data_IF_108161700091
#
_entry.id   IF_108161700091
#
_cell.length_a   1.000
_cell.length_b   1.000
_cell.length_c   1.000
_cell.angle_alpha   90.00
_cell.angle_beta   90.00
_cell.angle_gamma   90.00
#
_symmetry.space_group_name_H-M   'P 1'
#
loop_
_entity.id
_entity.type
_entity.pdbx_description
1 polymer ?
#
# COMPACT_ATOMS: atom_id res chain seq x y z
N UNK A 1 25.59 -6.25 0.75
CA UNK A 1 25.79 -5.29 1.45
C UNK A 1 27.15 -5.19 2.15
N UNK A 2 27.89 -4.02 2.44
CA UNK A 2 29.07 -3.90 3.04
C UNK A 2 28.21 -3.98 4.75
N UNK A 3 28.80 -4.70 5.46
CA UNK A 3 28.19 -4.98 7.07
C UNK A 3 29.03 -3.96 8.02
N UNK A 4 29.67 -2.81 7.36
CA UNK A 4 30.00 -1.86 8.24
C UNK A 4 29.43 -0.72 8.60
N UNK A 5 28.47 -0.62 7.40
CA UNK A 5 27.54 0.37 7.49
C UNK A 5 26.33 -0.05 8.30
N UNK A 6 26.02 0.94 9.45
CA UNK A 6 25.01 1.10 10.55
C UNK A 6 23.42 1.35 10.24
N UNK A 7 22.23 0.08 9.80
CA UNK A 7 21.38 0.14 9.27
C UNK A 7 20.55 2.11 9.58
N UNK A 8 19.70 2.21 8.68
CA UNK A 8 18.96 3.21 8.78
C UNK A 8 19.65 4.79 8.24
N UNK A 9 18.80 5.68 8.40
CA UNK A 9 19.45 7.21 7.37
C UNK A 9 19.90 7.61 8.72
N UNK A 10 20.86 8.66 7.89
CA UNK A 10 21.77 9.33 8.77
C UNK A 10 20.68 10.67 10.01
N UNK A 11 19.55 11.18 8.63
CA UNK A 11 18.46 11.14 9.66
C UNK A 11 17.63 10.70 10.90
N UNK A 12 17.59 9.24 10.62
CA UNK A 12 17.48 8.93 11.67
C UNK A 12 18.56 8.25 12.85
N UNK A 13 19.48 8.51 12.38
CA UNK A 13 20.68 8.33 13.32
C UNK A 13 21.10 10.10 14.29
N UNK A 14 20.29 10.88 13.58
CA UNK A 14 20.59 12.30 14.14
C UNK A 14 19.34 12.83 14.84
N UNK A 15 18.15 12.19 14.85
CA UNK A 15 17.00 11.73 15.50
C UNK A 15 17.30 10.80 16.82
N UNK A 16 17.73 9.58 16.57
CA UNK A 16 18.04 9.27 17.69
C UNK A 16 18.68 9.81 18.95
N UNK A 17 20.39 10.12 18.33
CA UNK A 17 21.21 10.96 19.00
C UNK A 17 20.32 12.43 20.21
N UNK A 18 19.52 13.00 19.35
CA UNK A 18 18.90 13.90 19.84
C UNK A 18 17.29 13.45 21.03
N UNK A 19 17.17 12.32 20.95
CA UNK A 19 15.88 11.78 21.48
C UNK A 19 16.41 10.84 22.84
N UNK A 20 17.74 10.60 22.47
CA UNK A 20 18.68 9.65 23.59
C UNK A 20 18.17 7.64 23.23
N UNK A 21 18.26 7.89 22.18
CA UNK A 21 17.40 6.31 22.10
C UNK A 21 18.25 5.34 21.46
N UNK A 22 19.74 5.96 20.95
CA UNK A 22 20.71 4.85 20.21
C UNK A 22 21.04 3.57 20.72
N UNK A 23 21.17 3.52 22.27
CA UNK A 23 21.22 2.02 21.93
C UNK A 23 19.97 1.12 22.15
N UNK A 24 18.73 1.43 22.01
CA UNK A 24 17.71 0.94 21.66
C UNK A 24 17.58 0.49 20.32
N UNK A 25 17.71 1.74 19.18
CA UNK A 25 17.81 1.67 18.03
C UNK A 25 19.11 0.52 17.20
N UNK A 26 19.99 0.43 18.48
CA UNK A 26 20.94 -0.51 17.51
C UNK A 26 20.97 -2.21 18.45
N UNK A 27 20.34 -1.97 19.26
CA UNK A 27 19.67 -3.63 19.75
C UNK A 27 18.40 -4.15 18.98
N UNK A 28 18.12 -3.06 17.73
CA UNK A 28 16.76 -3.42 17.31
C UNK A 28 17.45 -3.48 15.65
N UNK A 29 18.59 -2.83 15.30
CA UNK A 29 19.23 -3.28 14.06
C UNK A 29 20.06 -4.40 14.32
N UNK A 30 20.35 -4.58 15.27
CA UNK A 30 21.13 -6.34 15.61
C UNK A 30 20.57 -7.32 15.56
N UNK A 31 19.26 -7.25 16.23
CA UNK A 31 17.99 -8.48 16.68
C UNK A 31 16.89 -8.94 15.48
N UNK A 32 16.94 -7.75 15.22
CA UNK A 32 15.37 -7.34 14.38
C UNK A 32 15.45 -7.17 13.01
N UNK A 33 16.48 -6.81 12.33
CA UNK A 33 16.84 -6.43 10.99
C UNK A 33 17.64 -7.21 10.16
N UNK A 34 17.08 -7.82 9.15
CA UNK A 34 17.40 -8.79 8.51
C UNK A 34 17.62 -8.54 6.67
N UNK A 35 18.78 -8.84 6.26
CA UNK A 35 18.89 -8.28 4.57
C UNK A 35 18.17 -9.43 4.12
N UNK A 36 17.34 -10.24 4.84
CA UNK A 36 16.88 -11.42 3.67
C UNK A 36 15.56 -11.81 4.48
N UNK A 37 14.31 -12.68 3.96
CA UNK A 37 13.35 -13.53 4.88
C UNK A 37 13.95 -14.82 5.29
N UNK A 38 13.64 -14.48 6.38
CA UNK A 38 13.81 -16.34 7.18
C UNK A 38 12.55 -16.79 6.95
N UNK A 39 12.58 -18.14 7.31
CA UNK A 39 11.75 -19.11 7.38
C UNK A 39 9.93 -18.98 7.89
N UNK A 40 10.38 -17.97 8.77
CA UNK A 40 9.02 -17.77 9.62
C UNK A 40 8.61 -16.72 8.75
N UNK A 41 9.47 -15.79 8.30
CA UNK A 41 8.61 -14.24 6.92
C UNK A 41 8.49 -15.33 6.17
N UNK A 42 8.90 -16.13 5.22
CA UNK A 42 8.94 -16.47 4.19
C UNK A 42 7.02 -17.29 4.31
N UNK A 43 6.94 -17.62 5.37
CA UNK A 43 6.01 -18.24 5.61
C UNK A 43 4.53 -17.54 6.12
N UNK A 44 4.98 -16.16 6.77
CA UNK A 44 3.95 -15.23 6.80
C UNK A 44 3.58 -14.62 5.35
N UNK A 45 4.67 -14.23 4.62
CA UNK A 45 4.30 -13.79 3.61
C UNK A 45 2.94 -14.51 3.00
N UNK A 46 3.48 -15.78 2.88
CA UNK A 46 2.76 -16.85 2.05
C UNK A 46 1.18 -16.82 2.50
N UNK A 47 0.55 -16.56 3.32
CA UNK A 47 -0.64 -16.40 3.89
C UNK A 47 -1.32 -15.52 3.51
N UNK A 48 -0.33 -14.15 3.25
CA UNK A 48 -1.20 -13.03 3.50
C UNK A 48 -1.89 -12.76 2.13
N UNK A 49 -3.04 -11.73 2.12
CA UNK A 49 -4.38 -11.35 1.23
C UNK A 49 -4.18 -10.12 1.00
N UNK A 50 -3.14 -9.20 1.32
CA UNK A 50 -3.06 -8.17 1.04
C UNK A 50 -1.35 -7.58 1.82
N UNK A 51 -0.97 -6.21 0.77
CA UNK A 51 0.16 -5.53 1.50
C UNK A 51 -0.24 -3.88 1.17
N UNK A 52 0.66 -3.51 2.17
CA UNK A 52 0.47 -1.96 1.46
C UNK A 52 1.51 -1.46 0.59
N UNK A 53 2.07 -0.77 -0.03
CA UNK A 53 2.83 -0.79 -0.78
C UNK A 53 3.19 1.02 -1.01
N UNK A 54 4.50 1.19 -0.72
CA UNK A 54 5.32 2.50 -0.59
C UNK A 54 6.15 2.50 -1.59
N UNK A 55 5.89 4.08 -2.75
CA UNK A 55 6.84 4.03 -3.71
C UNK A 55 7.07 5.61 -3.59
N UNK A 56 8.07 6.02 -4.51
CA UNK A 56 8.29 7.30 -4.61
C UNK A 56 9.02 7.75 -6.28
N UNK A 57 8.81 8.69 -7.03
CA UNK A 57 9.75 9.33 -8.09
C UNK A 57 11.35 9.17 -7.51
N UNK A 58 11.60 9.78 -8.79
CA UNK A 58 12.84 10.64 -9.01
C UNK A 58 13.26 11.71 -7.89
N UNK A 59 12.05 12.18 -7.63
CA UNK A 59 12.20 13.45 -6.80
C UNK A 59 11.74 13.45 -5.60
N UNK A 60 11.25 12.10 -5.32
CA UNK A 60 10.42 11.80 -3.88
C UNK A 60 9.79 11.86 -3.61
N UNK A 61 8.77 12.10 -4.43
CA UNK A 61 6.97 12.29 -4.47
C UNK A 61 7.01 11.02 -4.20
N UNK A 62 5.90 10.96 -3.08
CA UNK A 62 5.51 9.58 -2.64
C UNK A 62 4.26 9.02 -2.83
N UNK A 63 3.94 8.06 -2.97
CA UNK A 63 2.90 7.08 -3.84
C UNK A 63 2.44 6.23 -2.77
N UNK A 64 1.58 6.04 -1.62
CA UNK A 64 1.17 4.76 -1.05
C UNK A 64 -0.01 4.07 -1.39
N UNK A 65 -0.53 3.09 -1.98
CA UNK A 65 -0.90 2.15 -2.72
C UNK A 65 -1.37 0.60 -1.67
N UNK A 66 -2.50 -0.09 -2.21
CA UNK A 66 -2.41 -1.31 -1.36
C UNK A 66 -2.60 -2.20 -2.80
N UNK A 67 -2.13 -3.41 -2.19
CA UNK A 67 -2.41 -4.70 -3.42
C UNK A 67 -2.89 -5.74 -2.24
N UNK A 68 -4.06 -6.66 -3.28
CA UNK A 68 -4.45 -7.74 -2.64
C UNK A 68 -4.88 -9.02 -3.74
N UNK A 69 -4.48 -10.05 -3.10
CA UNK A 69 -4.64 -11.14 -4.05
C UNK A 69 -5.04 -12.23 -3.24
N UNK A 70 -5.57 -13.41 -3.60
CA UNK A 70 -5.99 -15.05 -2.93
C UNK A 70 -4.12 -15.12 -2.33
N UNK A 71 -4.37 -15.97 -0.94
CA UNK A 71 -3.28 -15.94 -0.11
C UNK A 71 -2.32 -16.88 -1.03
N UNK A 72 -0.45 -16.32 -1.07
CA UNK A 72 0.33 -16.75 -1.86
C UNK A 72 0.20 -16.08 -3.26
N UNK A 73 -0.66 -14.87 -3.74
CA UNK A 73 -0.02 -14.19 -4.57
C UNK A 73 1.08 -13.09 -4.49
N UNK A 74 1.45 -12.82 -3.74
CA UNK A 74 2.95 -12.38 -3.33
C UNK A 74 3.79 -13.77 -3.15
N UNK A 75 4.61 -13.68 -4.17
CA UNK A 75 5.51 -14.72 -4.30
C UNK A 75 6.55 -14.98 -3.99
N UNK A 76 7.59 -15.62 -3.05
CA UNK A 76 8.96 -16.10 -2.65
C UNK A 76 9.76 -16.95 -2.99
N UNK A 77 10.67 -16.36 -4.04
CA UNK A 77 11.13 -17.38 -4.90
C UNK A 77 12.86 -18.33 -3.85
N UNK A 78 13.05 -17.07 -3.03
CA UNK A 78 14.32 -17.71 -2.19
C UNK A 78 14.13 -16.70 -1.04
N UNK A 79 15.59 -16.49 -0.38
CA UNK A 79 15.73 -15.63 0.50
C UNK A 79 15.69 -14.35 0.88
N UNK A 80 15.93 -13.99 -0.82
CA UNK A 80 16.33 -12.32 -0.95
C UNK A 80 15.34 -11.45 -2.06
N UNK A 81 15.03 -13.01 -3.05
CA UNK A 81 14.36 -12.57 -4.01
C UNK A 81 12.22 -12.55 -3.99
N UNK A 82 11.33 -11.97 -4.13
CA UNK A 82 10.15 -12.24 -4.21
C UNK A 82 9.28 -11.34 -5.44
N UNK A 83 8.32 -11.37 -5.82
CA UNK A 83 7.76 -10.74 -6.84
C UNK A 83 6.08 -10.73 -6.25
N UNK A 84 4.88 -9.61 -6.85
CA UNK A 84 4.39 -9.60 -6.88
C UNK A 84 3.30 -9.58 -8.09
N UNK A 85 2.39 -9.81 -8.46
CA UNK A 85 1.27 -9.21 -9.99
C UNK A 85 0.90 -8.10 -9.85
N UNK A 86 1.11 -7.40 -10.55
CA UNK A 86 0.32 -5.88 -11.10
C UNK A 86 -1.24 -6.77 -12.12
N UNK A 87 -2.04 -6.55 -11.29
CA UNK A 87 -3.75 -6.68 -12.18
C UNK A 87 -3.98 -5.51 -12.61
N UNK A 88 -5.04 -5.37 -13.99
CA UNK A 88 -5.42 -4.48 -14.19
C UNK A 88 -6.17 -3.57 -13.29
N UNK A 89 -5.36 -2.46 -13.61
CA UNK A 89 -5.99 -1.29 -12.98
C UNK A 89 -7.03 0.36 -13.08
N UNK A 90 -6.78 0.83 -13.10
CA UNK A 90 -7.11 2.16 -13.39
C UNK A 90 -6.66 2.86 -14.84
N UNK A 91 -5.61 2.36 -15.38
CA UNK A 91 -4.84 2.57 -16.25
C UNK A 91 -3.60 3.76 -16.20
N UNK A 92 -3.78 4.61 -15.09
CA UNK A 92 -2.77 5.55 -14.21
C UNK A 92 -1.19 5.39 -13.58
N UNK A 93 -0.98 3.77 -13.48
CA UNK A 93 0.51 2.93 -13.15
C UNK A 93 1.39 3.99 -12.27
N UNK A 94 0.58 4.79 -11.37
CA UNK A 94 1.60 5.53 -10.37
C UNK A 94 2.37 4.72 -9.85
N UNK A 95 2.68 3.62 -9.22
CA UNK A 95 3.36 2.91 -8.51
C UNK A 95 4.78 2.26 -9.75
N UNK A 96 4.09 2.06 -10.47
CA UNK A 96 5.08 1.33 -11.98
C UNK A 96 5.76 2.09 -12.28
N UNK A 97 5.39 3.47 -12.63
CA UNK A 97 6.11 4.37 -13.09
C UNK A 97 7.18 4.90 -12.21
N UNK A 98 6.82 5.25 -10.62
CA UNK A 98 7.72 5.48 -9.88
C UNK A 98 9.04 4.23 -9.71
N UNK A 99 9.06 3.37 -9.93
CA UNK A 99 9.46 1.99 -9.87
C UNK A 99 10.93 2.40 -10.90
N UNK A 100 10.02 2.81 -12.40
CA UNK A 100 10.86 2.68 -13.43
C UNK A 100 11.76 3.93 -13.31
N UNK A 101 11.40 4.91 -12.62
CA UNK A 101 12.75 6.24 -12.61
C UNK A 101 13.30 5.99 -11.02
N UNK A 102 13.05 5.42 -9.76
CA UNK A 102 13.70 5.15 -8.46
C UNK A 102 12.88 3.84 -8.11
N UNK A 103 13.86 2.15 -8.28
CA UNK A 103 13.33 1.76 -7.61
C UNK A 103 13.29 1.27 -6.45
N UNK A 104 13.75 2.09 -5.24
CA UNK A 104 13.49 1.62 -4.23
C UNK A 104 11.91 1.58 -3.61
N UNK A 105 11.34 0.72 -2.99
CA UNK A 105 10.23 0.41 -2.37
C UNK A 105 10.11 0.19 -1.09
N UNK A 106 8.71 0.24 -0.33
CA UNK A 106 8.80 -0.54 1.02
C UNK A 106 7.35 -1.38 0.58
N UNK A 107 7.51 -2.05 1.23
CA UNK A 107 5.81 -3.87 1.75
C UNK A 107 5.89 -3.19 2.80
N UNK A 108 4.73 -3.48 3.06
CA UNK A 108 4.11 -3.52 4.95
C UNK A 108 3.10 -4.27 4.46
N UNK A 109 3.18 -5.31 4.94
CA UNK A 109 2.17 -6.47 5.31
C UNK A 109 1.80 -6.22 7.18
N UNK A 110 0.54 -6.41 7.30
CA UNK A 110 -0.09 -6.44 8.80
C UNK A 110 -1.57 -7.67 8.49
N UNK A 111 -1.06 -8.82 9.67
CA UNK A 111 -2.09 -9.88 9.74
C UNK A 111 -2.67 -9.19 11.23
N UNK A 112 -3.94 -8.37 11.07
CA UNK A 112 -4.95 -8.18 11.51
C UNK A 112 -6.25 -9.13 12.17
N UNK A 113 -5.77 -10.19 11.99
CA UNK A 113 -6.63 -11.01 11.92
C UNK A 113 -6.51 -12.69 12.89
N UNK A 114 -5.14 -13.14 12.93
CA UNK A 114 -4.25 -13.93 13.49
C UNK A 114 -3.40 -13.62 15.12
N UNK A 115 -2.31 -13.47 14.30
CA UNK A 115 -1.18 -13.11 14.96
C UNK A 115 -0.83 -11.44 15.63
N UNK A 116 -1.67 -10.49 14.92
CA UNK A 116 -1.82 -8.87 14.92
C UNK A 116 -0.19 -8.57 15.00
N UNK A 117 0.45 -9.06 13.80
CA UNK A 117 2.51 -8.75 13.75
C UNK A 117 2.11 -8.18 12.55
N UNK A 118 3.00 -7.55 12.02
CA UNK A 118 3.35 -7.09 10.98
C UNK A 118 4.76 -7.15 10.73
N UNK A 119 4.93 -6.89 9.05
CA UNK A 119 6.32 -7.41 8.17
C UNK A 119 7.02 -6.03 7.26
N UNK A 120 7.81 -5.63 7.50
CA UNK A 120 8.23 -4.44 6.64
C UNK A 120 9.66 -5.38 5.53
N UNK A 121 8.99 -5.37 4.74
CA UNK A 121 10.33 -5.41 3.71
C UNK A 121 10.81 -4.03 2.60
N UNK A 122 11.83 -4.11 2.80
CA UNK A 122 12.10 -2.33 2.15
C UNK A 122 13.47 -3.45 0.98
N UNK A 123 13.58 -2.75 0.01
CA UNK A 123 14.25 -3.53 -1.30
C UNK A 123 14.35 -2.49 -2.50
N UNK A 124 14.89 -3.37 -3.57
CA UNK A 124 14.90 -2.79 -4.75
C UNK A 124 13.62 -3.78 -5.77
N UNK A 125 13.50 -2.28 -6.85
CA UNK A 125 12.06 -3.53 -7.43
C UNK A 125 12.29 -3.42 -8.98
N UNK A 126 12.07 -4.05 -9.95
CA UNK A 126 12.12 -4.24 -11.31
C UNK A 126 10.39 -4.17 -11.88
N UNK A 127 10.19 -4.11 -12.92
CA UNK A 127 8.79 -3.71 -13.55
C UNK A 127 9.57 -5.17 -14.50
N UNK A 128 8.93 -6.49 -14.57
CA UNK A 128 9.12 -7.89 -15.35
C UNK A 128 7.90 -7.88 -16.28
N UNK A 129 7.92 -8.16 -17.14
CA UNK A 129 6.79 -8.62 -18.31
C UNK A 129 6.12 -9.96 -17.91
N UNK A 130 4.84 -10.62 -18.01
CA UNK A 130 4.61 -11.82 -17.56
C UNK A 130 5.25 -12.79 -18.09
N UNK A 131 5.59 -12.70 -19.81
CA UNK A 131 6.35 -13.72 -20.65
C UNK A 131 7.91 -13.82 -19.95
N UNK A 132 8.27 -12.96 -19.36
CA UNK A 132 9.92 -13.12 -19.00
C UNK A 132 9.41 -13.81 -17.87
N UNK A 133 8.76 -13.34 -16.68
CA UNK A 133 8.17 -13.59 -15.34
C UNK A 133 8.31 -15.30 -15.33
N UNK A 134 7.47 -15.95 -16.38
CA UNK A 134 7.11 -17.27 -16.74
C UNK A 134 8.16 -18.25 -17.36
N UNK A 135 9.05 -17.95 -17.93
CA UNK A 135 10.15 -18.17 -18.48
C UNK A 135 10.97 -18.21 -17.45
N UNK A 136 11.40 -17.49 -16.03
CA UNK A 136 12.49 -17.80 -15.68
C UNK A 136 11.61 -18.82 -14.07
N UNK A 137 10.40 -18.38 -13.90
CA UNK A 137 9.84 -19.34 -13.15
C UNK A 137 8.12 -19.99 -13.42
N UNK A 138 8.77 -21.17 -14.46
CA UNK A 138 7.32 -21.96 -15.41
C UNK A 138 6.25 -22.17 -14.00
N UNK A 139 6.62 -22.48 -13.14
CA UNK A 139 5.73 -23.07 -11.94
C UNK A 139 4.33 -21.97 -11.39
N UNK A 140 4.45 -20.53 -12.33
CA UNK A 140 3.80 -19.53 -11.70
C UNK A 140 2.32 -19.97 -12.24
N UNK A 141 1.09 -19.95 -10.85
CA UNK A 141 -0.31 -19.88 -11.91
C UNK A 141 -0.74 -19.12 -12.89
N UNK A 142 -1.41 -19.78 -13.63
CA UNK A 142 -2.19 -18.76 -14.83
C UNK A 142 -3.68 -19.27 -14.48
N UNK A 143 -4.00 -17.88 -13.79
CA UNK A 143 -5.80 -17.71 -13.44
C UNK A 143 -6.61 -17.76 -14.79
N UNK A 144 -7.70 -18.84 -14.79
CA UNK A 144 -8.52 -18.76 -15.71
C UNK A 144 -9.18 -18.09 -15.87
N UNK A 145 -9.41 -16.77 -14.86
CA UNK A 145 -10.56 -15.63 -15.41
C UNK A 145 -9.51 -14.35 -15.52
N UNK A 146 -9.34 -13.76 -16.75
CA UNK A 146 -8.52 -12.87 -17.53
C UNK A 146 -8.54 -11.66 -16.77
N UNK A 147 -9.24 -11.25 -16.31
CA UNK A 147 -8.98 -9.57 -15.16
C UNK A 147 -8.70 -10.23 -13.87
N UNK A 148 -7.76 -11.35 -13.38
CA UNK A 148 -6.90 -11.73 -12.42
C UNK A 148 -5.59 -12.25 -12.99
N UNK A 149 -5.00 -12.27 -14.63
CA UNK A 149 -4.64 -12.34 -15.21
C UNK A 149 -3.31 -11.49 -14.41
N UNK A 150 -2.30 -11.67 -14.00
CA UNK A 150 -0.81 -10.75 -14.10
C UNK A 150 -1.43 -9.55 -15.67
N UNK A 151 -0.46 -8.75 -15.80
CA UNK A 151 -0.23 -8.05 -16.97
C UNK A 151 0.94 -7.72 -16.89
N UNK A 152 1.93 -7.31 -15.77
CA UNK A 152 3.46 -7.19 -15.45
C UNK A 152 3.76 -7.73 -14.10
N UNK A 153 4.40 -8.07 -13.95
CA UNK A 153 5.02 -8.09 -12.38
C UNK A 153 6.04 -7.27 -12.14
N UNK A 154 6.10 -7.37 -10.50
CA UNK A 154 7.04 -6.40 -9.77
C UNK A 154 7.97 -7.39 -9.02
N UNK A 155 9.26 -7.79 -9.29
CA UNK A 155 10.35 -8.07 -9.13
C UNK A 155 10.80 -7.55 -7.86
N UNK A 156 11.36 -7.95 -6.62
CA UNK A 156 11.76 -7.15 -5.78
C UNK A 156 12.40 -7.85 -4.94
N UNK A 157 14.26 -7.32 -5.00
CA UNK A 157 15.67 -7.51 -4.08
C UNK A 157 15.16 -7.14 -3.01
N UNK A 158 14.94 -8.10 -1.79
CA UNK A 158 15.01 -7.59 -0.43
C UNK A 158 16.49 -6.78 0.18
N UNK A 159 16.00 -5.89 0.50
CA UNK A 159 17.58 -4.97 1.41
C UNK A 159 17.14 -5.22 2.43
N UNK A 160 16.05 -4.85 3.25
CA UNK A 160 15.88 -5.22 5.23
C UNK A 160 14.56 -5.97 4.79
N UNK A 161 14.65 -6.98 5.91
CA UNK A 161 13.43 -7.04 6.50
C UNK A 161 12.87 -6.88 8.06
N UNK A 162 12.15 -6.62 8.72
CA UNK A 162 11.79 -6.28 9.94
C UNK A 162 10.84 -6.69 10.10
N UNK A 163 10.01 -7.10 11.75
CA UNK A 163 8.87 -6.72 12.20
C UNK A 163 8.67 -5.84 12.32
N UNK A 164 6.95 -5.53 12.37
CA UNK A 164 6.26 -4.62 12.42
C UNK A 164 5.19 -4.86 13.84
N UNK A 165 5.82 -4.06 15.38
CA UNK A 165 5.10 -4.63 16.82
C UNK A 165 3.55 -5.03 16.66
N UNK A 166 2.90 -5.58 17.37
CA UNK A 166 1.83 -5.93 17.67
C UNK A 166 0.83 -4.61 18.52
N UNK A 167 2.01 -3.83 19.06
CA UNK A 167 1.07 -2.83 19.39
C UNK A 167 0.39 -1.77 18.63
N UNK A 168 -0.76 -1.69 18.81
CA UNK A 168 -1.21 -0.66 18.31
C UNK A 168 -2.18 -1.39 17.16
N UNK A 169 -1.77 -2.57 16.87
CA UNK A 169 -2.52 -3.27 16.05
C UNK A 169 -3.89 -3.84 15.92
N UNK A 170 -4.91 -2.74 15.48
CA UNK A 170 -6.16 -4.00 15.84
C UNK A 170 -6.84 -5.11 15.15
N UNK A 171 -7.47 -5.71 16.54
CA UNK A 171 -8.06 -7.13 16.20
C UNK A 171 -9.20 -7.01 15.21
N UNK A 172 -9.17 -7.29 13.94
CA UNK A 172 -10.38 -7.17 12.86
C UNK A 172 -10.35 -9.26 12.97
N UNK A 173 -11.47 -9.01 12.21
CA UNK A 173 -12.59 -10.39 11.87
C UNK A 173 -13.06 -9.86 10.20
N UNK A 174 -13.48 -11.12 10.18
CA UNK A 174 -14.01 -11.17 8.31
C UNK A 174 -15.25 -11.29 8.46
N UNK A 175 -15.92 -10.40 7.94
CA UNK A 175 -17.55 -10.41 8.13
C UNK A 175 -18.28 -11.55 7.90
N UNK A 176 -18.76 -12.12 8.39
CA UNK A 176 -19.89 -13.37 7.50
C UNK A 176 -20.38 -12.87 6.56
N UNK A 177 -20.32 -13.68 5.57
CA UNK A 177 -21.59 -13.09 3.93
C UNK A 177 -22.42 -12.86 3.86
N UNK A 178 -23.35 -12.98 4.68
CA UNK A 178 -24.65 -12.99 5.02
C UNK A 178 -24.80 -11.73 5.11
N UNK A 179 -23.74 -10.91 6.15
CA UNK A 179 -23.83 -9.23 6.58
C UNK A 179 -23.38 -8.57 5.30
N UNK A 180 -22.38 -8.86 4.78
CA UNK A 180 -21.91 -8.10 3.75
C UNK A 180 -22.72 -8.07 2.80
N UNK A 181 -23.84 -9.31 2.04
CA UNK A 181 -25.00 -8.62 1.39
C UNK A 181 -26.37 -7.33 2.16
N UNK A 182 -25.94 -7.49 2.98
CA UNK A 182 -26.93 -6.49 3.97
C UNK A 182 -26.57 -4.73 4.09
N UNK A 183 -24.92 -4.75 3.95
CA UNK A 183 -25.09 -3.56 4.13
C UNK A 183 -24.34 -2.83 2.54
N UNK A 184 -24.44 -3.71 1.61
CA UNK A 184 -24.75 -3.29 0.23
C UNK A 184 -25.76 -2.77 -0.23
N UNK A 185 -26.71 -3.53 0.26
CA UNK A 185 -28.82 -3.09 0.26
C UNK A 185 -28.78 -2.22 0.63
N UNK A 186 -28.27 -1.87 1.88
CA UNK A 186 -29.07 -0.54 2.83
C UNK A 186 -28.28 0.62 2.31
N UNK A 187 -26.48 0.44 1.84
CA UNK A 187 -26.13 1.71 1.30
C UNK A 187 -26.77 2.15 -0.25
N UNK A 188 -27.97 1.24 -0.92
CA UNK A 188 -28.62 1.75 -2.31
C UNK A 188 -29.77 1.90 -1.48
N UNK A 189 -30.12 1.67 -0.35
CA UNK A 189 -31.39 2.52 -0.20
C UNK A 189 -32.18 3.83 -0.11
N UNK A 190 -30.38 4.99 0.34
CA UNK A 190 -30.51 6.19 -0.13
C UNK A 190 -31.15 7.19 -1.41
N UNK A 191 -30.81 6.24 -2.27
CA UNK A 191 -31.14 6.74 -3.99
C UNK A 191 -31.66 5.72 -5.07
N UNK A 192 -33.34 6.23 -4.84
CA UNK A 192 -34.07 5.95 -6.21
C UNK A 192 -35.86 6.38 -5.66
N UNK A 193 -36.18 7.04 -6.29
CA UNK A 193 -37.62 7.12 -6.32
C UNK A 193 -38.22 6.67 -8.30
N UNK A 194 -39.06 5.96 -8.14
CA UNK A 194 -39.83 5.80 -9.26
C UNK A 194 -39.08 4.91 -10.38
N UNK A 195 -40.20 3.65 -10.65
CA UNK A 195 -40.43 3.23 -11.58
C UNK A 195 -40.88 1.61 -11.46
N UNK A 196 -42.06 1.53 -12.13
CA UNK A 196 -43.14 0.13 -11.66
C UNK A 196 -42.07 -1.00 -12.52
N UNK A 197 -42.35 -2.11 -12.65
CA UNK A 197 -43.46 -3.26 -13.15
C UNK A 197 -42.54 -4.82 -13.51
N UNK A 198 -42.60 -5.42 -13.12
CA UNK A 198 -42.95 -7.20 -13.75
C UNK A 198 -42.00 -7.90 -13.77
N UNK A 199 -42.08 -9.41 -13.10
CA UNK A 199 -41.36 -10.33 -13.42
C UNK A 199 -40.98 -10.75 -12.11
N UNK A 200 -41.81 -12.07 -11.90
CA UNK A 200 -41.04 -13.32 -10.75
C UNK A 200 -40.69 -14.24 -11.96
N UNK A 201 -39.88 -14.61 -12.01
CA UNK A 201 -39.37 -15.87 -12.14
C UNK A 201 -38.63 -16.54 -11.43
N UNK A 202 -38.88 -17.76 -10.85
CA UNK A 202 -38.02 -18.54 -9.71
C UNK A 202 -37.12 -19.37 -10.16
N UNK A 203 -35.73 -19.55 -10.31
CA UNK A 203 -34.96 -20.56 -10.17
C UNK A 203 -34.29 -20.51 -9.01
N UNK A 204 -34.43 -21.11 -8.00
CA UNK A 204 -33.47 -21.60 -7.14
C UNK A 204 -32.45 -22.67 -7.21
N UNK A 205 -30.93 -21.93 -8.06
CA UNK A 205 -30.20 -22.78 -7.88
C UNK A 205 -29.24 -22.55 -7.15
N UNK A 206 -29.29 -23.67 -6.23
CA UNK A 206 -28.24 -23.87 -4.80
C UNK A 206 -26.57 -23.57 -5.24
N UNK A 207 -26.16 -22.25 -5.71
CA UNK A 207 -24.90 -22.03 -5.90
C UNK A 207 -24.29 -21.64 -4.77
N UNK A 208 -23.25 -22.17 -3.94
CA UNK A 208 -22.61 -21.78 -2.53
C UNK A 208 -22.39 -20.40 -2.32
N UNK A 209 -22.28 -19.62 -1.44
CA UNK A 209 -22.51 -18.67 -0.95
C UNK A 209 -20.84 -18.47 -0.88
N UNK A 210 -20.07 -18.96 -1.13
CA UNK A 210 -18.25 -18.75 -1.16
C UNK A 210 -17.98 -18.42 -2.61
N UNK A 211 -18.53 -18.34 -3.27
CA UNK A 211 -18.41 -18.23 -5.01
C UNK A 211 -18.17 -16.60 -5.05
N UNK A 212 -19.72 -15.83 -4.65
CA UNK A 212 -19.81 -14.35 -5.36
C UNK A 212 -18.43 -13.47 -4.47
N UNK A 213 -18.03 -13.48 -3.26
CA UNK A 213 -17.07 -12.57 -3.06
C UNK A 213 -15.50 -12.93 -3.86
N UNK A 214 -15.57 -14.16 -4.81
CA UNK A 214 -14.40 -14.47 -5.95
C UNK A 214 -14.80 -13.96 -7.36
N UNK A 215 -16.31 -13.72 -7.57
CA UNK A 215 -16.57 -13.02 -8.48
C UNK A 215 -16.15 -11.45 -9.28
N UNK A 216 -15.87 -10.92 -7.77
CA UNK A 216 -15.95 -9.70 -7.55
C UNK A 216 -14.56 -9.08 -7.91
N UNK A 217 -13.84 -10.17 -7.54
CA UNK A 217 -12.42 -9.89 -7.74
C UNK A 217 -11.85 -9.66 -9.32
N UNK A 218 -11.21 -9.12 -9.75
CA UNK A 218 -10.67 -8.80 -11.17
C UNK A 218 -11.66 -7.76 -12.06
N UNK A 219 -13.19 -7.68 -11.27
CA UNK A 219 -14.00 -7.33 -12.81
C UNK A 219 -13.60 -5.74 -13.03
N UNK A 220 -14.23 -5.56 -14.53
CA UNK A 220 -14.26 -4.32 -15.21
C UNK A 220 -15.14 -3.86 -14.92
N UNK A 221 -16.18 -3.79 -14.13
CA UNK A 221 -17.38 -3.29 -13.98
C UNK A 221 -17.24 -1.76 -13.19
N UNK A 222 -17.14 -0.70 -13.47
CA UNK A 222 -16.84 0.34 -12.78
C UNK A 222 -18.18 0.73 -11.77
N UNK A 223 -19.11 0.26 -11.28
CA UNK A 223 -19.98 0.53 -10.55
C UNK A 223 -19.22 -0.47 -9.20
N UNK A 224 -18.71 -1.54 -9.82
CA UNK A 224 -18.34 -2.77 -8.82
C UNK A 224 -16.89 -2.31 -8.32
N UNK A 225 -16.32 -1.28 -8.78
CA UNK A 225 -15.13 -0.48 -8.60
C UNK A 225 -15.14 0.53 -7.89
N UNK A 226 -16.16 1.17 -7.65
CA UNK A 226 -16.40 2.30 -6.83
C UNK A 226 -17.25 3.42 -7.12
N UNK A 227 -17.02 2.77 -8.83
CA UNK A 227 -17.33 4.30 -9.76
C UNK A 227 -16.70 5.87 -8.85
N UNK A 228 -17.82 6.79 -8.81
CA UNK A 228 -16.99 7.84 -8.55
C UNK A 228 -17.99 8.20 -7.36
N UNK A 229 -17.12 7.55 -5.93
CA UNK A 229 -17.47 7.12 -4.86
C UNK A 229 -17.73 8.78 -3.90
N UNK A 230 -16.44 9.44 -4.46
CA UNK A 230 -16.08 10.62 -3.92
C UNK A 230 -16.77 11.72 -4.97
N UNK A 231 -17.66 11.97 -5.12
CA UNK A 231 -18.19 12.49 -6.35
C UNK A 231 -17.12 13.47 -7.46
N UNK A 232 -16.06 13.13 -7.64
CA UNK A 232 -15.02 13.97 -8.39
C UNK A 232 -14.98 14.11 -9.50
N UNK A 233 -15.82 13.37 -10.34
CA UNK A 233 -16.36 13.71 -11.48
C UNK A 233 -17.59 14.71 -11.91
N UNK A 234 -18.40 15.26 -10.55
CA UNK A 234 -19.16 16.12 -10.68
C UNK A 234 -18.16 17.24 -10.34
N UNK A 235 -17.33 17.19 -9.50
CA UNK A 235 -16.84 18.76 -9.14
C UNK A 235 -15.97 19.46 -10.34
N UNK A 236 -15.56 18.10 -11.26
CA UNK A 236 -15.06 18.47 -12.47
C UNK A 236 -16.30 19.48 -13.34
N UNK A 237 -17.16 18.42 -14.22
CA UNK A 237 -18.48 19.20 -14.44
C UNK A 237 -18.90 20.17 -13.82
N UNK A 238 -18.93 20.50 -12.74
CA UNK A 238 -19.31 22.04 -12.24
C UNK A 238 -18.21 23.14 -11.63
N UNK A 239 -17.12 22.59 -12.47
CA UNK A 239 -15.86 24.15 -12.77
C UNK A 239 -15.26 23.83 -11.05
N UNK A 240 -15.69 22.93 -10.09
CA UNK A 240 -15.22 23.21 -8.85
C UNK A 240 -13.73 22.68 -8.60
N UNK A 241 -13.25 22.39 -9.85
CA UNK A 241 -12.04 21.27 -9.76
C UNK A 241 -11.05 22.53 -10.18
N UNK A 242 -9.81 22.57 -9.28
CA UNK A 242 -8.61 23.19 -9.94
C UNK A 242 -8.16 22.02 -10.26
N UNK A 243 -7.64 22.04 -11.76
CA UNK A 243 -6.61 20.90 -12.24
C UNK A 243 -5.22 21.00 -11.38
N UNK A 244 -5.18 19.97 -10.47
CA UNK A 244 -3.80 19.50 -10.66
C UNK A 244 -2.76 19.86 -11.67
N UNK A 245 -1.98 21.35 -11.34
CA UNK A 245 -0.59 21.46 -12.60
C UNK A 245 0.19 20.78 -12.52
N UNK A 246 -0.04 20.30 -13.73
CA UNK A 246 1.24 19.33 -14.24
C UNK A 246 2.47 19.81 -14.15
N UNK A 247 3.60 18.93 -13.38
CA UNK A 247 5.08 19.87 -13.49
C UNK A 247 5.29 19.82 -15.03
N UNK A 248 5.50 21.44 -14.72
CA UNK A 248 6.92 21.78 -16.34
C UNK A 248 7.78 20.47 -15.75
N UNK A 249 8.10 19.91 -17.08
CA UNK A 249 9.48 18.74 -16.90
C UNK A 249 10.61 19.80 -16.62
N UNK A 250 11.46 20.07 -15.55
CA UNK A 250 11.91 20.74 -14.99
C UNK A 250 13.54 20.38 -15.50
N UNK A 251 14.46 21.59 -16.26
CA UNK A 251 15.18 21.49 -17.17
C UNK A 251 16.56 20.35 -16.63
N UNK A 252 16.67 19.25 -17.12
CA UNK A 252 17.86 18.51 -15.96
C UNK A 252 19.04 19.54 -15.16
N UNK A 253 18.50 19.38 -14.20
CA UNK A 253 19.70 19.76 -13.16
C UNK A 253 21.15 19.28 -13.12
N UNK A 254 21.67 19.72 -14.19
CA UNK A 254 23.56 19.53 -13.56
C UNK A 254 23.52 19.12 -12.03
N UNK A 255 23.79 17.67 -11.65
CA UNK A 255 23.98 17.72 -10.58
C UNK A 255 25.44 18.06 -10.53
N UNK A 256 25.51 19.29 -10.09
CA UNK A 256 26.49 20.24 -9.70
C UNK A 256 26.46 19.70 -8.17
N UNK A 257 27.32 18.93 -7.00
CA UNK A 257 27.55 18.27 -6.17
C UNK A 257 28.02 19.60 -4.88
N UNK A 258 26.41 20.27 -4.51
CA UNK A 258 26.98 21.24 -3.31
C UNK A 258 25.87 20.92 -2.58
N UNK A 259 26.79 20.55 -0.99
CA UNK A 259 25.70 20.02 0.07
C UNK A 259 24.59 21.72 0.41
N UNK A 260 23.52 21.00 0.20
CA UNK A 260 22.33 21.99 0.39
C UNK A 260 22.44 22.88 2.24
N UNK A 261 22.76 24.12 2.14
CA UNK A 261 23.13 24.55 3.62
C UNK A 261 21.89 23.98 4.46
N UNK A 262 22.65 23.54 5.79
CA UNK A 262 21.88 23.00 7.09
C UNK A 262 20.48 23.83 7.20
N UNK A 263 20.34 25.38 7.31
CA UNK A 263 20.04 26.43 8.45
C UNK A 263 18.28 26.27 7.32
N UNK A 264 18.05 26.22 6.14
CA UNK A 264 17.01 26.69 5.10
C UNK A 264 15.70 25.81 5.46
N UNK A 265 16.01 24.57 5.57
CA UNK A 265 15.01 24.08 6.10
C UNK A 265 14.62 23.75 7.88
N UNK A 266 15.98 24.13 8.42
CA UNK A 266 15.54 24.20 9.83
C UNK A 266 14.26 25.57 10.29
N UNK A 267 14.23 26.65 9.44
CA UNK A 267 13.96 27.89 9.28
C UNK A 267 12.55 27.73 9.22
N UNK A 268 12.63 26.70 7.88
CA UNK A 268 11.03 26.33 7.49
C UNK A 268 10.28 25.76 8.51
N UNK A 269 11.21 24.55 8.97
CA UNK A 269 10.43 23.77 9.61
C UNK A 269 9.65 24.66 11.22
N UNK A 270 10.71 25.46 11.75
CA UNK A 270 10.34 26.39 12.52
C UNK A 270 8.77 27.33 12.20
N UNK A 271 8.71 27.98 11.47
CA UNK A 271 7.96 28.39 10.24
C UNK A 271 6.69 28.14 10.34
N UNK A 272 6.46 26.42 10.23
CA UNK A 272 5.35 25.67 9.86
C UNK A 272 4.84 25.40 11.78
N UNK A 273 6.00 25.40 12.38
CA UNK A 273 5.32 24.57 13.80
C UNK A 273 4.85 26.06 14.45
N UNK A 274 5.78 27.27 14.28
CA UNK A 274 4.80 28.51 14.69
C UNK A 274 3.26 28.52 14.43
N UNK A 275 3.38 28.83 12.61
CA UNK A 275 1.61 28.61 12.39
C UNK A 275 0.89 27.73 12.56
N UNK A 276 1.52 26.34 13.20
CA UNK A 276 0.25 25.29 13.56
C UNK A 276 0.33 25.47 15.12
N UNK A 277 1.01 26.11 15.61
CA UNK A 277 0.92 26.49 17.27
C UNK A 277 -0.68 27.90 16.95
N UNK A 278 0.06 28.86 16.67
CA UNK A 278 -1.26 29.80 16.07
C UNK A 278 -2.28 29.87 15.90
N UNK A 279 -2.52 28.25 15.31
CA UNK A 279 -3.65 28.09 14.47
C UNK A 279 -5.00 26.90 15.35
N UNK A 280 -3.97 26.57 16.27
CA UNK A 280 -4.55 25.61 17.82
C UNK A 280 -5.95 26.52 18.52
N UNK A 281 -6.76 25.85 18.25
CA UNK A 281 -7.84 26.63 19.33
C UNK A 281 -7.46 26.50 20.89
N UNK A 282 -7.70 27.68 21.19
CA UNK A 282 -7.97 27.43 22.93
C UNK A 282 -8.79 26.60 23.84
N UNK A 283 -8.42 25.44 23.71
CA UNK A 283 -9.32 24.46 24.34
C UNK A 283 -9.40 22.62 24.25
N UNK A 284 -8.02 22.86 23.73
CA UNK A 284 -7.63 21.37 23.42
C UNK A 284 -7.30 20.35 24.52
N UNK A 285 -7.89 20.21 25.44
CA UNK A 285 -7.72 20.07 26.32
C UNK A 285 -8.39 18.61 27.04
N UNK A 286 -9.10 17.70 26.03
CA UNK A 286 -9.40 16.45 26.15
C UNK A 286 -8.38 15.48 25.06
N UNK A 287 -7.76 14.44 25.79
CA UNK A 287 -7.44 13.49 24.85
C UNK A 287 -8.37 13.11 24.31
N UNK A 288 -8.21 12.77 23.33
CA UNK A 288 -9.06 11.65 22.43
C UNK A 288 -9.11 10.16 22.87
N UNK A 289 -11.08 10.12 23.16
CA UNK A 289 -10.12 8.50 23.76
C UNK A 289 -11.19 7.36 22.98
N UNK A 290 -11.58 8.12 21.04
CA UNK A 290 -12.44 6.97 20.76
C UNK A 290 -11.28 6.15 20.14
N UNK A 291 -11.08 4.72 19.92
CA UNK A 291 -10.78 3.20 19.29
C UNK A 291 -9.97 2.64 20.30
N UNK A 292 -9.54 2.69 21.34
CA UNK A 292 -9.09 1.60 22.16
C UNK A 292 -9.73 1.87 23.52
N UNK A 293 -10.43 0.89 23.49
CA UNK A 293 -10.92 0.18 24.96
C UNK A 293 -11.02 -1.19 24.76
#
# INVERSE_FOLDING_TARGET
MDRTRRPGSDGEHRLQRRLDTGDRADRFYDEQVLDRLNDRMREFVGRQEMFFLATADRHGECDSTFRAGPPGFLRVFDDQTLAYPEYRGNGVLASLGNIEENPHLGILMIDFLRDRIGLHINGRARVVEDAEMRATHPGLPVDPVPGRRAVVWVEVTVEEAYIHCAKHIPHLQKAPAQRRVAARVGARAGAVDGGTDGGLDGSLDGGGVADRDRDDWGTDDFKRKGGDFFGAAADVREGRRRPVAGREPEPEADHGSGPARPEEWQQEAERVLARARERAPEGAGQPFSGWFR
#
